data_IF_366081848051
#
_entry.id   IF_366081848051
#
_cell.length_a   1.000
_cell.length_b   1.000
_cell.length_c   1.000
_cell.angle_alpha   90.00
_cell.angle_beta   90.00
_cell.angle_gamma   90.00
#
_symmetry.space_group_name_H-M   'P 1'
#
loop_
_entity.id
_entity.type
_entity.pdbx_description
1 polymer ?
#
# COMPACT_ATOMS: atom_id res chain seq x y z
N UNK A 1 -16.57 36.31 32.09
CA UNK A 1 -15.93 35.10 31.83
C UNK A 1 -16.60 34.31 30.93
N UNK A 2 -15.79 34.54 29.89
CA UNK A 2 -16.49 34.07 28.74
C UNK A 2 -16.55 32.61 28.63
N UNK A 3 -17.31 32.06 29.22
CA UNK A 3 -17.32 30.12 28.84
C UNK A 3 -17.55 29.17 27.68
N UNK A 4 -17.44 30.06 26.67
CA UNK A 4 -17.56 29.98 25.08
C UNK A 4 -16.39 30.28 24.30
N UNK A 5 -15.78 31.04 24.74
CA UNK A 5 -14.59 31.13 23.77
C UNK A 5 -13.41 30.14 23.73
N UNK A 6 -13.14 29.54 22.81
CA UNK A 6 -12.16 29.10 22.31
C UNK A 6 -11.98 27.51 22.50
N UNK A 7 -12.18 27.14 23.51
CA UNK A 7 -12.02 25.77 24.40
C UNK A 7 -11.93 24.89 23.53
N UNK A 8 -12.95 24.11 23.09
CA UNK A 8 -13.32 22.98 22.56
C UNK A 8 -13.51 23.57 21.02
N UNK A 9 -13.98 24.64 20.02
CA UNK A 9 -13.76 24.95 18.95
C UNK A 9 -12.62 24.30 17.98
N UNK A 10 -11.30 24.95 18.47
CA UNK A 10 -10.22 25.10 18.06
C UNK A 10 -9.35 23.67 17.75
N UNK A 11 -9.46 23.22 18.82
CA UNK A 11 -9.12 21.80 18.81
C UNK A 11 -9.85 20.40 17.92
N UNK A 12 -10.89 21.08 18.24
CA UNK A 12 -11.82 19.89 17.26
C UNK A 12 -11.84 20.10 15.94
N UNK A 13 -11.37 21.25 15.18
CA UNK A 13 -11.34 21.88 14.04
C UNK A 13 -10.14 21.61 13.42
N UNK A 14 -9.03 21.42 14.28
CA UNK A 14 -7.80 20.91 13.96
C UNK A 14 -7.48 19.16 13.69
N UNK A 15 -8.18 18.57 14.69
CA UNK A 15 -8.07 17.30 14.95
C UNK A 15 -8.88 16.71 13.57
N UNK A 16 -9.74 17.36 13.10
CA UNK A 16 -10.90 16.98 12.52
C UNK A 16 -10.63 17.45 10.68
N UNK A 17 -9.74 17.81 10.50
CA UNK A 17 -9.59 17.85 9.29
C UNK A 17 -8.40 17.38 8.89
N UNK A 18 -7.25 16.82 9.91
CA UNK A 18 -6.12 15.77 9.85
C UNK A 18 -7.05 14.67 9.85
N UNK A 19 -8.13 13.86 10.08
CA UNK A 19 -8.80 12.90 9.73
C UNK A 19 -9.56 12.82 8.69
N UNK A 20 -10.39 14.18 8.32
CA UNK A 20 -10.75 14.03 6.43
C UNK A 20 -10.00 14.21 5.57
N UNK A 21 -8.64 15.21 6.03
CA UNK A 21 -7.75 14.66 4.88
C UNK A 21 -7.09 13.12 4.74
N UNK A 22 -6.98 12.61 5.78
CA UNK A 22 -7.12 11.03 6.04
C UNK A 22 -7.98 10.31 5.08
N UNK A 23 -8.44 10.95 5.68
CA UNK A 23 -10.23 9.75 4.92
C UNK A 23 -10.11 10.32 3.49
N UNK A 24 -10.69 11.43 2.70
CA UNK A 24 -10.86 11.81 1.54
C UNK A 24 -9.14 11.21 1.04
N UNK A 25 -8.05 10.80 1.73
CA UNK A 25 -7.17 10.67 0.58
C UNK A 25 -7.21 8.72 0.63
N UNK A 26 -7.95 8.09 1.49
CA UNK A 26 -8.24 6.75 1.64
C UNK A 26 -9.19 6.34 0.99
N UNK A 27 -10.07 7.31 0.57
CA UNK A 27 -11.37 7.56 -0.06
C UNK A 27 -11.03 7.24 -1.66
N UNK A 28 -9.85 8.50 -1.73
CA UNK A 28 -9.67 8.24 -3.43
C UNK A 28 -9.06 7.26 -3.54
N UNK A 29 -7.66 6.73 -3.03
CA UNK A 29 -6.73 5.53 -3.23
C UNK A 29 -7.84 3.71 -3.28
N UNK A 30 -9.07 4.40 -2.67
CA UNK A 30 -10.03 3.12 -2.52
C UNK A 30 -10.86 3.35 -4.10
N UNK A 31 -11.39 4.75 -4.05
CA UNK A 31 -12.13 4.52 -5.98
C UNK A 31 -11.11 4.04 -6.77
N UNK A 32 -9.74 4.78 -7.05
CA UNK A 32 -8.82 4.27 -8.31
C UNK A 32 -8.45 2.72 -8.10
N UNK A 33 -8.52 2.07 -6.75
CA UNK A 33 -8.41 0.57 -6.68
C UNK A 33 -9.31 -0.14 -7.27
N UNK A 34 -10.38 0.62 -7.20
CA UNK A 34 -11.92 -0.30 -7.74
C UNK A 34 -11.94 -0.13 -9.12
N UNK A 35 -11.49 1.41 -9.21
CA UNK A 35 -11.18 1.33 -11.37
C UNK A 35 -10.56 0.34 -12.03
N UNK A 36 -9.22 0.08 -11.22
CA UNK A 36 -7.83 -0.56 -11.62
C UNK A 36 -8.59 -2.07 -11.41
N UNK A 37 -9.01 -2.33 -10.53
CA UNK A 37 -9.65 -3.71 -9.90
C UNK A 37 -10.78 -4.55 -11.32
N UNK A 38 -12.07 -3.50 -10.86
CA UNK A 38 -13.07 -4.06 -12.15
C UNK A 38 -12.21 -4.20 -13.24
N UNK A 39 -11.55 -3.12 -13.92
CA UNK A 39 -11.10 -3.57 -15.31
C UNK A 39 -9.68 -4.67 -15.34
N UNK A 40 -9.31 -5.18 -14.41
CA UNK A 40 -8.55 -6.11 -14.29
C UNK A 40 -8.58 -7.35 -13.23
N UNK A 41 -9.98 -7.47 -13.40
CA UNK A 41 -10.80 -8.69 -12.27
C UNK A 41 -9.90 -9.91 -12.82
N UNK A 42 -10.20 -10.34 -13.75
CA UNK A 42 -9.40 -11.53 -15.07
C UNK A 42 -7.78 -12.01 -13.69
N UNK A 43 -7.14 -10.82 -14.29
CA UNK A 43 -5.83 -10.93 -13.72
C UNK A 43 -5.71 -11.08 -12.16
N UNK A 44 -6.18 -10.24 -11.62
CA UNK A 44 -6.50 -10.54 -9.55
C UNK A 44 -6.67 -12.29 -9.60
N UNK A 45 -7.78 -12.36 -10.20
CA UNK A 45 -8.34 -13.84 -9.90
C UNK A 45 -7.00 -15.10 -10.36
N UNK A 46 -6.49 -14.67 -11.42
CA UNK A 46 -5.13 -15.26 -11.74
C UNK A 46 -4.26 -15.39 -10.67
N UNK A 47 -4.04 -13.79 -10.31
CA UNK A 47 -2.67 -14.12 -9.56
C UNK A 47 -2.53 -14.40 -7.81
N UNK A 48 -4.38 -14.41 -7.37
CA UNK A 48 -4.79 -15.46 -6.78
C UNK A 48 -4.48 -16.70 -6.76
N UNK A 49 -4.80 -17.89 -7.74
CA UNK A 49 -4.77 -18.96 -8.36
C UNK A 49 -3.14 -19.32 -7.90
N UNK A 50 -2.50 -17.98 -8.47
CA UNK A 50 -1.07 -18.58 -8.74
C UNK A 50 -0.09 -18.28 -7.58
N UNK A 51 -0.73 -17.37 -6.46
CA UNK A 51 -0.55 -17.36 -5.27
C UNK A 51 -0.80 -19.45 -4.20
N UNK A 52 -1.81 -19.90 -4.68
CA UNK A 52 -1.99 -21.20 -4.09
C UNK A 52 -1.74 -22.33 -4.89
N UNK A 53 -1.21 -21.99 -5.93
CA UNK A 53 -0.98 -23.48 -6.99
C UNK A 53 0.74 -23.24 -7.59
N UNK A 54 1.10 -23.87 -6.71
CA UNK A 54 2.75 -24.10 -6.91
C UNK A 54 3.17 -24.69 -8.08
N UNK A 55 2.20 -25.38 -8.21
CA UNK A 55 2.96 -26.66 -9.18
C UNK A 55 2.25 -26.54 -11.15
N UNK A 56 1.47 -25.75 -11.11
CA UNK A 56 0.94 -25.21 -12.38
C UNK A 56 1.29 -23.91 -12.98
N UNK A 57 2.45 -23.85 -12.37
CA UNK A 57 2.87 -22.18 -12.62
C UNK A 57 3.81 -22.29 -14.08
N UNK A 58 4.39 -23.08 -14.20
CA UNK A 58 5.23 -23.41 -15.50
C UNK A 58 4.67 -22.93 -17.14
N UNK A 59 3.30 -22.75 -16.90
CA UNK A 59 3.26 -22.62 -18.39
C UNK A 59 1.99 -21.52 -18.61
N UNK A 60 1.60 -21.08 -17.56
CA UNK A 60 0.68 -19.98 -17.44
C UNK A 60 1.77 -18.16 -17.64
N UNK A 61 2.64 -18.38 -17.80
CA UNK A 61 3.57 -17.42 -17.70
C UNK A 61 3.61 -16.80 -18.86
N UNK A 62 4.05 -17.72 -20.04
CA UNK A 62 4.44 -17.33 -21.06
C UNK A 62 3.34 -16.29 -22.27
N UNK A 63 2.41 -16.81 -22.68
CA UNK A 63 1.35 -16.62 -23.18
C UNK A 63 0.84 -15.10 -22.46
N UNK A 64 1.12 -14.16 -21.44
CA UNK A 64 0.30 -13.03 -21.18
C UNK A 64 1.16 -11.48 -20.23
N UNK A 65 2.13 -11.72 -21.62
CA UNK A 65 3.54 -10.32 -20.79
C UNK A 65 2.69 -9.04 -21.77
N UNK A 66 1.89 -8.64 -21.01
CA UNK A 66 0.79 -7.30 -21.73
C UNK A 66 0.90 -6.14 -20.98
N UNK A 67 1.57 -4.81 -21.29
CA UNK A 67 1.85 -3.68 -20.45
C UNK A 67 0.69 -3.62 -19.35
N UNK A 68 -0.59 -4.16 -19.23
CA UNK A 68 -1.69 -4.12 -18.91
C UNK A 68 -1.37 -5.00 -17.19
N UNK A 69 -0.85 -6.04 -17.27
CA UNK A 69 -0.22 -6.72 -16.43
C UNK A 69 1.02 -5.71 -15.37
N UNK A 70 1.91 -5.09 -16.17
CA UNK A 70 3.27 -4.72 -15.41
C UNK A 70 2.53 -3.40 -14.96
N UNK A 71 1.52 -2.88 -15.59
CA UNK A 71 0.88 -1.45 -14.67
C UNK A 71 -0.06 -2.17 -13.55
N UNK A 72 -0.60 -3.30 -13.49
CA UNK A 72 -1.50 -3.86 -12.78
C UNK A 72 -0.94 -3.81 -11.48
N UNK A 73 0.45 -4.93 -11.53
CA UNK A 73 1.51 -5.40 -10.29
C UNK A 73 1.53 -3.81 -9.81
N UNK A 74 2.42 -3.17 -10.38
CA UNK A 74 2.99 -1.70 -10.19
C UNK A 74 1.91 -1.03 -8.97
N UNK A 75 0.57 -0.97 -9.65
CA UNK A 75 -0.03 -0.63 -9.21
C UNK A 75 -0.57 -1.00 -7.55
N UNK A 76 -0.68 -2.43 -7.62
CA UNK A 76 -0.49 -2.93 -6.35
C UNK A 76 0.28 -2.62 -5.05
N UNK A 77 1.59 -2.79 -5.89
CA UNK A 77 2.98 -2.47 -4.87
C UNK A 77 2.85 -1.30 -4.27
N UNK A 78 2.44 -0.42 -4.88
CA UNK A 78 1.90 1.24 -5.15
C UNK A 78 1.55 1.47 -3.60
N UNK A 79 0.19 0.86 -4.00
CA UNK A 79 -1.14 0.42 -3.36
C UNK A 79 -0.38 0.47 -1.45
N UNK A 80 0.00 -1.33 -1.38
CA UNK A 80 0.32 -1.61 0.06
C UNK A 80 1.66 -0.50 0.50
N UNK A 81 2.38 -0.20 -0.32
CA UNK A 81 3.35 0.78 0.40
C UNK A 81 2.68 2.18 0.77
N UNK A 82 1.41 2.40 0.48
CA UNK A 82 1.17 3.77 0.54
C UNK A 82 0.20 3.67 1.62
N UNK A 83 -0.48 2.63 2.15
CA UNK A 83 -2.08 1.86 2.90
C UNK A 83 -0.87 1.74 4.18
N UNK A 84 0.13 1.42 4.17
CA UNK A 84 1.48 1.06 4.85
C UNK A 84 2.09 2.57 5.50
N UNK A 85 2.11 3.27 4.78
CA UNK A 85 2.90 4.48 5.14
C UNK A 85 1.88 4.97 5.98
N UNK A 86 0.45 5.23 5.70
CA UNK A 86 -0.85 5.62 5.95
C UNK A 86 -0.84 4.61 7.92
N UNK A 87 -0.81 3.16 7.81
CA UNK A 87 -0.72 2.74 8.88
C UNK A 87 0.11 3.05 9.97
N UNK A 88 1.64 3.43 9.90
CA UNK A 88 2.42 3.43 10.56
C UNK A 88 2.31 5.06 11.05
N UNK A 89 1.66 5.89 10.36
CA UNK A 89 1.43 6.89 11.17
C UNK A 89 0.37 7.01 12.10
N UNK A 90 -0.41 6.44 11.53
CA UNK A 90 -2.24 6.05 12.65
C UNK A 90 -1.24 5.46 13.71
N UNK A 91 -0.60 4.44 14.25
CA UNK A 91 0.09 3.77 15.04
C UNK A 91 0.88 4.75 15.71
N UNK A 92 1.69 5.79 15.10
CA UNK A 92 3.05 7.07 15.66
C UNK A 92 1.89 7.70 16.12
N UNK A 93 0.78 7.66 15.83
CA UNK A 93 -0.46 8.94 16.36
C UNK A 93 -1.20 8.11 17.74
N UNK A 94 -1.15 7.27 17.37
CA UNK A 94 -2.10 6.77 18.76
C UNK A 94 -1.00 6.05 19.87
N UNK A 95 0.33 6.09 19.76
CA UNK A 95 1.88 5.87 20.91
C UNK A 95 2.26 7.58 21.04
N UNK A 96 1.65 8.81 20.45
CA UNK A 96 1.96 9.74 21.18
C UNK A 96 3.17 10.13 20.42
N UNK A 97 3.93 9.58 19.17
CA UNK A 97 5.28 10.08 18.74
C UNK A 97 5.37 10.79 17.78
N UNK A 98 3.94 11.27 17.29
CA UNK A 98 3.59 12.18 16.08
C UNK A 98 2.45 12.99 16.53
N UNK A 99 2.39 14.32 16.76
CA UNK A 99 1.71 15.37 16.87
C UNK A 99 1.33 16.43 15.60
N UNK A 100 0.25 15.97 14.83
CA UNK A 100 0.47 16.59 13.94
C UNK A 100 -0.70 18.09 14.14
N UNK A 101 -0.59 19.40 14.43
CA UNK A 101 -1.27 20.48 14.04
C UNK A 101 -1.74 21.17 12.75
N UNK A 102 -1.23 20.56 11.70
CA UNK A 102 -1.30 20.79 10.40
C UNK A 102 -1.69 19.86 9.33
N UNK A 103 -2.02 19.85 8.79
CA UNK A 103 -2.77 19.09 7.80
C UNK A 103 -1.35 18.69 6.79
N UNK A 104 -0.62 19.99 6.46
CA UNK A 104 0.51 19.83 5.42
C UNK A 104 1.27 18.72 6.17
N UNK A 105 1.55 19.11 7.77
CA UNK A 105 2.91 18.21 8.14
C UNK A 105 2.10 16.67 8.04
N UNK A 106 0.88 16.57 8.25
CA UNK A 106 0.81 15.11 7.97
C UNK A 106 0.86 14.69 6.56
N UNK A 107 0.59 15.57 5.26
CA UNK A 107 0.70 15.17 4.18
C UNK A 107 2.27 14.95 3.86
N UNK A 108 3.11 15.49 4.55
CA UNK A 108 4.62 16.05 4.24
C UNK A 108 5.26 14.11 4.74
N UNK A 109 4.56 14.04 6.08
CA UNK A 109 5.00 12.86 6.55
C UNK A 109 4.39 11.77 6.15
N UNK A 110 3.64 11.56 5.32
CA UNK A 110 2.92 10.70 4.84
C UNK A 110 3.90 10.41 3.46
N UNK A 111 4.39 11.62 2.53
CA UNK A 111 5.21 11.72 1.77
C UNK A 111 6.65 10.94 2.03
N UNK A 112 7.50 11.41 2.52
CA UNK A 112 8.51 11.05 3.55
C UNK A 112 8.51 9.24 4.04
N UNK A 113 7.58 8.71 4.73
CA UNK A 113 7.43 7.39 5.31
C UNK A 113 7.01 6.55 3.83
N UNK A 114 6.41 7.16 2.74
CA UNK A 114 6.16 6.49 1.67
C UNK A 114 7.90 6.69 0.80
N UNK A 115 8.35 7.43 0.90
CA UNK A 115 9.66 7.57 -0.21
C UNK A 115 10.54 6.65 0.57
N UNK A 116 10.53 6.10 2.10
CA UNK A 116 11.36 5.36 3.16
C UNK A 116 11.15 4.02 2.31
N UNK A 117 9.89 3.83 2.95
CA UNK A 117 9.03 2.32 2.42
C UNK A 117 9.52 1.91 1.20
N UNK A 118 9.43 2.69 0.20
CA UNK A 118 9.75 2.68 -1.25
C UNK A 118 11.15 2.35 -1.32
N UNK A 119 12.13 3.04 -1.24
CA UNK A 119 13.73 2.99 -1.08
C UNK A 119 13.86 1.54 -0.70
N UNK A 120 13.23 1.46 0.81
CA UNK A 120 13.46 -0.04 1.23
C UNK A 120 13.32 -1.24 0.24
N UNK A 121 12.09 -1.23 -0.34
CA UNK A 121 11.38 -1.92 -1.23
C UNK A 121 11.98 -2.55 -2.36
N UNK A 122 13.15 -1.42 -3.29
CA UNK A 122 13.76 -1.35 -4.25
C UNK A 122 14.87 -2.18 -3.96
N UNK A 123 15.50 -1.66 -2.24
CA UNK A 123 16.58 -1.87 -2.45
C UNK A 123 16.51 -3.64 -1.71
N UNK A 124 15.58 -4.16 -1.53
CA UNK A 124 14.99 -5.42 -1.19
C UNK A 124 14.88 -6.15 -2.58
N UNK A 125 14.30 -5.69 -3.63
CA UNK A 125 14.52 -6.67 -4.79
C UNK A 125 15.63 -6.37 -5.68
N UNK A 126 16.10 -5.35 -5.10
CA UNK A 126 17.82 -5.12 -6.22
C UNK A 126 19.04 -6.56 -5.00
N UNK A 127 18.52 -6.47 -4.04
CA UNK A 127 19.38 -7.64 -3.12
C UNK A 127 18.88 -8.60 -4.04
N UNK A 128 17.53 -9.28 -3.77
CA UNK A 128 16.94 -10.44 -4.82
C UNK A 128 17.65 -10.67 -5.66
N UNK A 129 17.65 -9.71 -6.52
CA UNK A 129 18.10 -9.95 -8.00
C UNK A 129 19.26 -10.09 -7.93
N UNK A 130 20.45 -9.68 -7.09
CA UNK A 130 21.97 -10.19 -6.97
C UNK A 130 22.19 -11.88 -6.45
N UNK A 131 21.75 -11.97 -5.87
CA UNK A 131 21.49 -13.18 -5.00
C UNK A 131 20.78 -14.27 -6.13
N UNK A 132 20.12 -13.77 -6.81
CA UNK A 132 19.25 -15.00 -7.64
C UNK A 132 19.97 -15.02 -9.37
N UNK A 133 20.41 -14.14 -9.37
CA UNK A 133 21.37 -14.20 -10.67
C UNK A 133 22.68 -14.81 -10.30
N UNK A 134 23.32 -15.15 -8.96
CA UNK A 134 24.72 -15.26 -8.63
C UNK A 134 24.11 -17.01 -8.27
N UNK A 135 23.43 -16.95 -7.73
CA UNK A 135 22.92 -18.49 -7.00
C UNK A 135 21.82 -19.26 -7.35
N UNK A 136 20.77 -18.77 -8.22
CA UNK A 136 19.13 -19.32 -8.55
C UNK A 136 19.54 -19.47 -10.01
N UNK A 137 18.84 -20.76 -10.60
CA UNK A 137 18.41 -20.42 -12.24
C UNK A 137 17.83 -19.44 -12.06
N UNK A 138 17.37 -18.67 -13.14
CA UNK A 138 16.90 -17.25 -13.78
C UNK A 138 14.95 -18.00 -14.00
N UNK A 139 14.68 -18.85 -13.89
CA UNK A 139 13.54 -19.45 -14.17
C UNK A 139 13.31 -19.61 -12.28
N UNK A 140 13.55 -19.59 -11.25
CA UNK A 140 13.04 -20.09 -10.13
C UNK A 140 13.03 -18.45 -9.70
N UNK A 141 13.97 -17.29 -10.08
CA UNK A 141 13.94 -16.73 -9.21
C UNK A 141 12.47 -15.30 -10.58
N UNK A 142 12.31 -15.92 -11.53
CA UNK A 142 10.69 -15.24 -12.06
C UNK A 142 10.13 -15.79 -11.15
N UNK A 143 9.53 -17.21 -11.00
CA UNK A 143 8.45 -17.98 -10.40
C UNK A 143 8.41 -17.07 -8.40
N UNK A 144 9.71 -17.27 -8.26
CA UNK A 144 9.41 -16.66 -6.51
C UNK A 144 8.94 -15.18 -6.80
N UNK A 145 9.58 -13.76 -7.86
CA UNK A 145 8.99 -12.86 -7.93
C UNK A 145 7.67 -12.73 -8.24
N UNK A 146 7.01 -13.63 -9.07
CA UNK A 146 5.45 -13.85 -9.42
C UNK A 146 4.41 -14.41 -8.05
N UNK A 147 5.47 -14.74 -7.47
CA UNK A 147 4.63 -15.52 -6.04
C UNK A 147 4.63 -14.10 -4.73
N UNK A 148 5.61 -13.93 -5.36
CA UNK A 148 5.69 -12.10 -4.15
C UNK A 148 5.02 -10.91 -4.39
N UNK A 149 4.89 -11.25 -5.92
CA UNK A 149 3.91 -10.02 -6.38
C UNK A 149 2.69 -10.38 -5.88
N UNK A 150 2.21 -11.46 -6.51
CA UNK A 150 0.42 -12.12 -5.87
C UNK A 150 0.10 -11.97 -4.28
N UNK A 151 1.26 -12.17 -3.43
CA UNK A 151 1.05 -12.03 -1.49
C UNK A 151 0.86 -10.65 -1.92
N UNK A 152 1.84 -10.03 -2.22
CA UNK A 152 1.04 -8.12 -1.85
C UNK A 152 0.68 -7.51 -2.73
N UNK A 153 -0.10 -8.38 -3.48
CA UNK A 153 -1.72 -7.89 -3.89
C UNK A 153 -3.13 -8.33 -3.19
N UNK A 154 -2.59 -9.11 -2.43
CA UNK A 154 -3.27 -10.02 -1.63
C UNK A 154 -3.29 -9.10 -0.04
N UNK A 155 -2.38 -8.51 0.54
CA UNK A 155 -2.17 -7.55 1.50
C UNK A 155 -2.73 -6.34 1.03
N UNK A 156 -2.88 -5.92 0.24
CA UNK A 156 -3.03 -4.38 -0.82
C UNK A 156 -4.63 -3.99 -0.62
N UNK A 157 -5.41 -5.85 -0.83
CA UNK A 157 -6.84 -5.66 -0.47
C UNK A 157 -7.09 -5.90 0.96
N UNK A 158 -6.64 -6.52 1.78
CA UNK A 158 -6.48 -6.91 2.81
C UNK A 158 -6.15 -5.62 4.27
N UNK A 159 -5.34 -4.52 3.73
CA UNK A 159 -4.58 -3.49 4.22
C UNK A 159 -5.83 -2.86 4.86
N UNK A 160 -6.78 -2.69 3.80
CA UNK A 160 -7.83 -1.43 3.87
C UNK A 160 -8.45 -1.33 4.91
N UNK A 161 -8.95 -2.62 5.78
CA UNK A 161 -9.75 -2.79 6.69
C UNK A 161 -9.22 -2.25 8.19
N UNK A 162 -8.18 -2.86 8.47
CA UNK A 162 -7.23 -2.56 9.63
C UNK A 162 -6.59 -0.76 9.38
N UNK A 163 -6.55 -0.68 8.61
CA UNK A 163 -5.73 0.64 8.08
C UNK A 163 -7.23 1.93 8.76
N UNK A 164 -8.56 1.64 7.80
CA UNK A 164 -9.66 2.72 7.94
C UNK A 164 -9.92 2.44 9.86
N UNK A 165 -9.72 0.81 10.44
CA UNK A 165 -10.13 0.89 11.88
C UNK A 165 -8.61 1.61 12.68
N UNK A 166 -7.74 1.40 12.42
CA UNK A 166 -6.26 2.29 12.61
C UNK A 166 -6.25 4.06 12.67
N UNK A 167 -7.22 4.49 11.79
CA UNK A 167 -7.57 5.73 11.31
C UNK A 167 -8.53 6.43 12.32
N UNK A 168 -9.34 5.75 12.56
CA UNK A 168 -11.07 5.63 13.47
C UNK A 168 -11.06 5.60 14.83
N UNK A 169 -9.88 4.97 15.57
CA UNK A 169 -9.91 4.62 16.31
C UNK A 169 -8.98 5.47 17.79
#
# INVERSE_FOLDING_TARGET
>A
MNIFEGYVGIRLWDGQLVDDVIFSLLLFLFIVFSFVFRTNFQLFVKMLKDAFLVKERQNLFDDVIGKSIFFFRNFMTFQVLFLSSIALIAVGRIYGFVNYAEWQAVLSTIGTVFCVLFLFYQFKQCCYYLLGSVFSDPDKYKLWKTSYNAIMGIWGVSLYVPVLWLVFV
#
